data_IF_216622548890
#
_entry.id   IF_216622548890
#
_cell.length_a   1.000
_cell.length_b   1.000
_cell.length_c   1.000
_cell.angle_alpha   90.00
_cell.angle_beta   90.00
_cell.angle_gamma   90.00
#
_symmetry.space_group_name_H-M   'P 1'
#
loop_
_entity.id
_entity.type
_entity.pdbx_description
1 polymer ?
#
# COMPACT_ATOMS: atom_id res chain seq x y z
N UNK A 1 7.78 15.67 -44.29
CA UNK A 1 6.66 15.67 -43.21
C UNK A 1 6.60 16.21 -42.85
N UNK A 2 5.29 17.21 -42.38
CA UNK A 2 4.99 18.07 -41.02
C UNK A 2 5.28 18.20 -39.56
N UNK A 3 5.75 18.62 -38.98
CA UNK A 3 6.14 18.60 -38.05
C UNK A 3 5.08 17.98 -36.46
N UNK A 4 3.76 18.95 -37.09
CA UNK A 4 2.80 18.82 -36.50
C UNK A 4 2.17 17.59 -36.47
N UNK A 5 2.07 16.35 -37.08
CA UNK A 5 1.96 15.13 -37.10
C UNK A 5 2.09 14.46 -36.29
N UNK A 6 3.78 14.82 -36.31
CA UNK A 6 4.21 13.68 -35.12
C UNK A 6 4.08 14.38 -34.15
N UNK A 7 3.77 15.74 -33.37
CA UNK A 7 3.37 16.04 -31.69
C UNK A 7 2.21 15.14 -31.93
N UNK A 8 1.08 15.27 -32.83
CA UNK A 8 -0.29 14.59 -32.37
C UNK A 8 0.08 13.21 -32.11
N UNK A 9 0.85 12.47 -32.70
CA UNK A 9 0.93 11.01 -32.66
C UNK A 9 2.09 10.77 -31.51
N UNK A 10 2.62 11.60 -30.81
CA UNK A 10 3.48 11.63 -29.50
C UNK A 10 2.60 11.54 -28.57
N UNK A 11 1.73 12.73 -28.57
CA UNK A 11 0.68 13.17 -27.60
C UNK A 11 -0.50 11.75 -27.34
N UNK A 12 -0.85 11.54 -28.61
CA UNK A 12 -1.58 9.71 -28.60
C UNK A 12 -0.92 8.73 -28.04
N UNK A 13 0.25 8.56 -28.27
CA UNK A 13 0.86 7.45 -27.65
C UNK A 13 1.19 8.00 -26.20
N UNK A 14 1.22 8.82 -25.25
CA UNK A 14 1.61 9.30 -24.18
C UNK A 14 -0.03 8.65 -23.64
N UNK A 15 -0.91 9.40 -23.73
CA UNK A 15 -2.29 9.49 -23.58
C UNK A 15 -2.82 7.74 -23.49
N UNK A 16 -2.46 6.97 -24.27
CA UNK A 16 -2.57 5.70 -24.31
C UNK A 16 -1.42 4.96 -23.22
N UNK A 17 -0.03 4.94 -23.30
CA UNK A 17 1.33 4.55 -22.02
C UNK A 17 0.25 4.91 -20.79
N UNK A 18 -0.79 6.45 -20.33
CA UNK A 18 -0.54 7.03 -19.08
C UNK A 18 -2.06 6.07 -18.64
N UNK A 19 -2.90 5.56 -19.62
CA UNK A 19 -4.54 4.73 -19.44
C UNK A 19 -4.07 3.07 -19.39
N UNK A 20 -2.64 2.61 -19.58
CA UNK A 20 -1.77 1.83 -19.30
C UNK A 20 -1.13 1.83 -17.92
N UNK A 21 -0.99 2.45 -17.67
CA UNK A 21 -0.65 2.79 -15.93
C UNK A 21 -1.55 2.97 -14.66
N UNK A 22 -2.40 3.62 -15.53
CA UNK A 22 -4.10 3.61 -14.60
C UNK A 22 -4.47 2.29 -14.39
N UNK A 23 -4.52 1.40 -14.86
CA UNK A 23 -4.82 -0.07 -15.08
C UNK A 23 -3.97 -0.67 -14.14
N UNK A 24 -2.53 -0.65 -14.58
CA UNK A 24 -1.94 -1.20 -13.38
C UNK A 24 -1.93 -0.75 -12.34
N UNK A 25 -2.32 0.36 -12.28
CA UNK A 25 -2.03 1.17 -10.89
C UNK A 25 -3.43 0.27 -9.59
N UNK A 26 -4.40 -0.04 -10.55
CA UNK A 26 -5.82 -0.33 -9.77
C UNK A 26 -5.47 -1.85 -9.86
N UNK A 27 -4.84 -2.33 -10.64
CA UNK A 27 -4.30 -3.81 -10.41
C UNK A 27 -3.18 -4.04 -9.19
N UNK A 28 -2.46 -3.01 -9.27
CA UNK A 28 -1.51 -2.87 -7.85
C UNK A 28 -2.17 -3.09 -6.56
N UNK A 29 -3.29 -1.83 -6.44
CA UNK A 29 -4.03 -1.42 -5.55
C UNK A 29 -4.64 -2.75 -4.92
N UNK A 30 -5.39 -3.40 -6.01
CA UNK A 30 -6.24 -4.34 -5.59
C UNK A 30 -5.65 -5.62 -5.23
N UNK A 31 -3.87 -5.89 -5.35
CA UNK A 31 -3.05 -6.79 -5.14
C UNK A 31 -2.71 -6.23 -3.33
N UNK A 32 -2.73 -5.29 -3.25
CA UNK A 32 -1.82 -4.67 -2.05
C UNK A 32 -2.92 -5.04 -0.92
N UNK A 33 -4.46 -4.90 -1.35
CA UNK A 33 -5.64 -4.81 -0.63
C UNK A 33 -5.45 -6.18 -0.13
N UNK A 34 -5.69 -7.18 -1.05
CA UNK A 34 -5.76 -7.91 -1.01
C UNK A 34 -4.62 -8.61 0.01
N UNK A 35 -3.22 -8.91 -0.21
CA UNK A 35 -2.14 -9.05 0.78
C UNK A 35 -2.42 -8.25 2.16
N UNK A 36 -2.44 -7.16 2.26
CA UNK A 36 -2.88 -6.76 3.22
C UNK A 36 -3.91 -7.46 4.21
N UNK A 37 -5.32 -7.73 3.34
CA UNK A 37 -6.14 -8.46 3.96
C UNK A 37 -5.79 -10.26 4.36
N UNK A 38 -5.32 -10.76 3.69
CA UNK A 38 -4.35 -11.93 4.12
C UNK A 38 -3.64 -11.47 4.96
N UNK A 39 -2.58 -10.49 5.12
CA UNK A 39 -1.63 -10.28 6.60
C UNK A 39 -2.56 -10.10 7.98
N UNK A 40 -3.93 -9.42 7.61
CA UNK A 40 -4.81 -9.12 8.61
C UNK A 40 -5.55 -10.61 9.18
N UNK A 41 -6.02 -11.32 8.00
CA UNK A 41 -6.71 -12.77 8.47
C UNK A 41 -5.53 -13.76 9.36
N UNK A 42 -4.39 -13.94 8.56
CA UNK A 42 -3.07 -14.62 8.67
C UNK A 42 -2.47 -14.11 9.98
N UNK A 43 -2.62 -12.79 11.07
CA UNK A 43 -1.70 -12.57 11.80
C UNK A 43 -2.48 -12.64 12.84
N UNK A 44 -3.41 -13.44 13.02
CA UNK A 44 -4.12 -13.83 14.49
C UNK A 44 -4.99 -12.82 14.54
N UNK A 45 -4.68 -11.24 14.13
CA UNK A 45 -5.60 -10.38 14.67
C UNK A 45 -7.28 -10.68 14.61
N UNK A 46 -7.60 -11.61 14.18
CA UNK A 46 -8.67 -12.32 13.99
C UNK A 46 -9.01 -12.74 16.02
N UNK A 47 -7.82 -13.19 16.64
CA UNK A 47 -8.11 -13.40 17.58
C UNK A 47 -7.85 -12.52 18.98
N UNK A 48 -7.86 -11.22 18.16
CA UNK A 48 -8.25 -10.01 19.28
C UNK A 48 -9.41 -9.86 19.64
N UNK A 49 -9.90 -9.68 20.49
CA UNK A 49 -10.91 -8.70 21.07
C UNK A 49 -11.31 -7.78 20.39
N UNK A 50 -12.66 -7.36 19.79
CA UNK A 50 -12.71 -5.60 19.47
C UNK A 50 -12.35 -4.93 20.32
N UNK A 51 -12.58 -4.60 21.38
CA UNK A 51 -11.85 -4.44 22.39
C UNK A 51 -10.56 -3.91 22.84
N UNK A 52 -9.74 -4.89 22.54
CA UNK A 52 -8.26 -5.20 22.62
C UNK A 52 -7.88 -4.36 21.28
N UNK A 53 -8.41 -4.79 20.00
CA UNK A 53 -8.06 -3.30 19.02
C UNK A 53 -8.79 -2.49 19.32
N UNK A 54 -9.47 -1.66 19.68
CA UNK A 54 -9.62 -0.45 19.86
C UNK A 54 -8.70 -0.07 20.85
N UNK A 55 -8.25 -0.31 22.00
CA UNK A 55 -7.09 -0.20 22.91
C UNK A 55 -6.16 0.05 22.19
N UNK A 56 -5.09 -1.32 21.38
CA UNK A 56 -4.28 -0.70 20.60
C UNK A 56 -4.15 0.29 19.94
N UNK A 57 -5.50 0.21 18.96
CA UNK A 57 -5.07 1.62 18.01
C UNK A 57 -5.48 2.75 18.16
N UNK A 58 -5.66 2.71 19.54
CA UNK A 58 -5.58 3.98 20.77
C UNK A 58 -4.59 4.23 21.28
N UNK A 59 -3.97 3.63 21.69
CA UNK A 59 -2.12 3.63 22.20
C UNK A 59 -1.51 4.04 21.23
N UNK A 60 -1.69 3.40 19.84
CA UNK A 60 -0.69 4.04 18.56
C UNK A 60 -1.16 5.11 18.55
N UNK A 61 -2.46 5.63 18.00
CA UNK A 61 -2.64 6.64 17.45
C UNK A 61 -2.17 7.83 18.08
N UNK A 62 -1.88 7.90 19.74
CA UNK A 62 -1.32 9.07 20.62
C UNK A 62 0.27 9.13 20.22
N UNK A 63 0.90 8.44 19.54
CA UNK A 63 2.35 7.97 19.18
C UNK A 63 3.02 8.66 18.17
N UNK A 64 3.95 9.07 17.86
CA UNK A 64 4.41 9.07 16.54
C UNK A 64 4.69 7.80 15.61
N UNK A 65 5.15 8.09 14.56
CA UNK A 65 5.10 6.98 13.50
C UNK A 65 6.34 5.77 14.18
N UNK A 66 7.31 6.43 14.50
CA UNK A 66 8.59 5.55 14.70
C UNK A 66 8.19 4.99 16.24
N UNK A 67 7.47 5.40 17.39
CA UNK A 67 7.29 4.77 18.49
C UNK A 67 6.43 3.89 17.87
N UNK A 68 5.48 4.07 17.63
CA UNK A 68 4.16 2.79 17.13
C UNK A 68 4.65 1.88 16.37
N UNK A 69 5.40 1.95 15.32
CA UNK A 69 6.38 0.63 14.74
C UNK A 69 7.49 0.16 15.80
N UNK A 70 8.22 0.70 16.80
CA UNK A 70 9.22 0.15 17.88
C UNK A 70 8.13 -0.67 18.83
N UNK A 71 6.38 -0.03 19.05
CA UNK A 71 6.08 -1.53 19.66
C UNK A 71 5.59 -2.34 19.26
N UNK A 72 5.54 -2.44 17.80
CA UNK A 72 4.60 -3.60 16.85
C UNK A 72 5.68 -4.35 16.81
N UNK A 73 7.23 -4.14 17.22
CA UNK A 73 8.66 -4.68 16.62
C UNK A 73 8.40 -4.96 15.30
N UNK A 74 7.90 -3.90 14.51
CA UNK A 74 7.65 -4.16 12.93
C UNK A 74 9.43 -3.54 12.49
N UNK A 75 10.30 -3.19 13.19
CA UNK A 75 11.22 -2.90 12.72
C UNK A 75 12.31 -3.73 13.44
N UNK A 76 12.13 -4.51 13.84
CA UNK A 76 13.10 -5.89 14.84
C UNK A 76 13.72 -6.92 14.06
N UNK A 77 12.91 -7.40 13.40
CA UNK A 77 13.27 -9.05 12.57
C UNK A 77 13.78 -8.96 11.42
N UNK A 78 15.09 -8.13 11.29
CA UNK A 78 15.82 -8.49 10.24
C UNK A 78 18.03 -8.56 10.73
N UNK A 79 17.60 -9.05 11.98
CA UNK A 79 19.15 -9.39 13.06
C UNK A 79 18.67 -10.06 14.15
N UNK A 80 18.49 -11.39 13.69
CA UNK A 80 19.03 -12.81 14.49
C UNK A 80 19.41 -13.75 13.69
N UNK A 81 20.87 -14.04 14.09
CA UNK A 81 20.86 -15.57 13.56
C UNK A 81 20.37 -16.36 14.22
#
# INVERSE_FOLDING_TARGET
MTRKTGALAALKKLESERAKLDTKQQELEAKAAAELGRMFLGSGVEAFSAKSLKRIGTALGKMNEEQALAILKIGGSSLAR
#
